data_IF_363472959499
#
_entry.id   IF_363472959499
#
_cell.length_a   1.000
_cell.length_b   1.000
_cell.length_c   1.000
_cell.angle_alpha   90.00
_cell.angle_beta   90.00
_cell.angle_gamma   90.00
#
_symmetry.space_group_name_H-M   'P 1'
#
loop_
_entity.id
_entity.type
_entity.pdbx_description
1 polymer ?
#
# COMPACT_ATOMS: atom_id res chain seq x y z
N UNK A 1 19.00 15.19 -30.11
CA UNK A 1 18.96 15.11 -29.00
C UNK A 1 17.94 16.64 -28.35
N UNK A 2 17.88 17.18 -28.72
CA UNK A 2 16.92 18.51 -28.24
C UNK A 2 15.97 17.86 -27.44
N UNK A 3 15.16 17.59 -28.58
CA UNK A 3 13.69 16.88 -28.44
C UNK A 3 13.39 15.88 -27.59
N UNK A 4 14.46 15.18 -27.22
CA UNK A 4 14.57 13.95 -25.99
C UNK A 4 14.47 15.02 -24.57
N UNK A 5 15.18 15.70 -24.33
CA UNK A 5 15.62 16.53 -23.28
C UNK A 5 14.36 17.05 -22.45
N UNK A 6 13.57 18.45 -24.28
CA UNK A 6 12.95 18.93 -23.82
C UNK A 6 11.28 18.31 -23.59
N UNK A 7 11.16 17.04 -24.09
CA UNK A 7 10.40 15.83 -23.39
C UNK A 7 10.43 15.26 -22.03
N UNK A 8 11.60 14.95 -21.50
CA UNK A 8 11.78 14.93 -20.46
C UNK A 8 11.30 15.90 -19.03
N UNK A 9 12.18 17.08 -19.61
CA UNK A 9 11.84 18.30 -18.55
C UNK A 9 10.49 18.52 -18.64
N UNK A 10 9.65 18.76 -19.46
CA UNK A 10 7.94 18.97 -19.50
C UNK A 10 7.23 17.57 -18.80
N UNK A 11 8.00 16.26 -18.49
CA UNK A 11 7.10 15.16 -17.70
C UNK A 11 7.93 15.65 -16.66
N UNK A 12 9.31 15.83 -15.84
CA UNK A 12 9.17 16.32 -14.43
C UNK A 12 8.36 17.36 -14.09
N UNK A 13 8.20 18.57 -14.94
CA UNK A 13 7.53 19.96 -14.75
C UNK A 13 5.68 19.17 -14.29
N UNK A 14 5.33 18.25 -14.97
CA UNK A 14 3.55 17.77 -14.41
C UNK A 14 4.17 16.75 -13.34
N UNK A 15 5.13 15.97 -13.48
CA UNK A 15 5.18 14.98 -12.12
C UNK A 15 5.18 16.32 -11.14
N UNK A 16 6.05 17.15 -10.78
CA UNK A 16 6.20 18.66 -10.12
C UNK A 16 5.05 18.96 -9.42
N UNK A 17 4.02 19.53 -10.29
CA UNK A 17 3.04 20.18 -10.51
C UNK A 17 1.76 19.26 -9.67
N UNK A 18 1.90 17.86 -9.93
CA UNK A 18 0.55 16.54 -9.37
C UNK A 18 1.29 16.86 -7.50
N UNK A 19 2.43 16.63 -7.76
CA UNK A 19 3.24 16.01 -6.40
C UNK A 19 2.58 17.28 -5.40
N UNK A 20 2.71 18.51 -5.92
CA UNK A 20 2.48 19.25 -5.16
C UNK A 20 1.22 19.77 -4.88
N UNK A 21 0.34 19.06 -5.91
CA UNK A 21 -1.05 19.77 -5.79
C UNK A 21 -1.73 18.66 -4.65
N UNK A 22 -1.39 17.37 -4.64
CA UNK A 22 -1.30 16.31 -4.11
C UNK A 22 -0.90 16.97 -2.04
N UNK A 23 0.28 17.23 -1.74
CA UNK A 23 0.90 17.94 -1.09
C UNK A 23 -0.07 19.06 0.13
N UNK A 24 -0.88 19.74 -1.17
CA UNK A 24 -1.41 21.11 -0.60
C UNK A 24 -2.61 20.16 0.03
N UNK A 25 -3.41 19.14 -0.25
CA UNK A 25 -4.74 18.44 0.40
C UNK A 25 -4.51 17.82 1.24
N UNK A 26 -5.60 18.04 2.17
CA UNK A 26 -5.62 17.75 4.08
C UNK A 26 -5.44 16.42 3.60
N UNK A 27 -5.94 15.57 2.52
CA UNK A 27 -6.11 14.21 2.61
C UNK A 27 -4.82 13.29 3.12
N UNK A 28 -3.72 13.30 1.99
CA UNK A 28 -2.91 12.58 2.23
C UNK A 28 -2.48 12.31 3.87
N UNK A 29 -2.62 13.86 4.49
CA UNK A 29 -1.97 13.91 6.01
C UNK A 29 -3.30 12.98 6.77
N UNK A 30 -4.80 13.04 6.85
CA UNK A 30 -5.37 12.94 7.21
C UNK A 30 -4.87 11.01 7.19
N UNK A 31 -4.96 10.35 6.14
CA UNK A 31 -4.74 9.07 5.93
C UNK A 31 -3.21 8.89 6.24
N UNK A 32 -2.75 9.57 6.50
CA UNK A 32 -0.92 9.38 7.16
C UNK A 32 -1.22 9.10 8.96
N UNK A 33 -2.35 10.27 9.11
CA UNK A 33 -2.59 10.29 10.66
C UNK A 33 -3.30 8.21 10.95
N UNK A 34 -4.04 8.15 10.55
CA UNK A 34 -4.76 6.95 10.65
C UNK A 34 -3.77 5.83 10.34
N UNK A 35 -2.75 5.93 9.32
CA UNK A 35 -1.93 4.69 9.42
C UNK A 35 -0.77 4.92 10.43
N UNK A 36 -0.58 6.47 10.60
CA UNK A 36 0.11 5.89 12.28
C UNK A 36 -0.60 5.42 13.25
N UNK A 37 -1.65 6.06 13.17
CA UNK A 37 -2.31 5.65 14.65
C UNK A 37 -2.51 4.03 14.70
N UNK A 38 -2.45 3.59 13.05
CA UNK A 38 -3.08 2.15 13.48
C UNK A 38 -1.73 1.43 13.60
N UNK A 39 -0.08 1.56 13.61
CA UNK A 39 0.67 1.66 14.44
C UNK A 39 0.89 1.55 15.76
N UNK A 40 1.13 2.74 16.47
CA UNK A 40 0.96 3.19 17.74
C UNK A 40 -0.16 2.73 18.48
N UNK A 41 -1.37 2.53 18.47
CA UNK A 41 -2.15 1.78 18.94
C UNK A 41 -2.08 0.67 19.83
N UNK A 42 -1.77 -0.80 18.68
CA UNK A 42 -1.65 -1.72 19.38
C UNK A 42 0.11 -1.84 20.08
N UNK A 43 0.58 -1.26 19.73
CA UNK A 43 1.82 -0.86 20.45
C UNK A 43 1.76 -0.48 21.94
N UNK A 44 0.86 0.60 22.24
CA UNK A 44 0.31 1.04 23.17
C UNK A 44 -0.61 -0.11 23.94
N UNK A 45 -1.62 -0.46 23.37
CA UNK A 45 -2.48 -1.62 23.98
C UNK A 45 -1.32 -2.59 24.37
N UNK A 46 -0.98 -3.12 23.71
CA UNK A 46 0.07 -4.06 23.93
C UNK A 46 1.00 -3.87 25.08
N UNK A 47 1.48 -2.81 25.75
CA UNK A 47 2.41 -2.19 26.65
C UNK A 47 1.23 -2.28 27.86
N UNK A 48 0.01 -1.29 27.74
CA UNK A 48 -0.67 -1.76 28.48
C UNK A 48 -0.97 -2.75 29.70
N UNK A 49 -1.37 -3.89 28.70
CA UNK A 49 -1.76 -5.33 28.63
C UNK A 49 -0.26 -5.99 29.33
N UNK A 50 0.93 -5.49 28.97
CA UNK A 50 2.49 -6.04 29.91
C UNK A 50 2.17 -5.21 31.48
N UNK A 51 2.01 -4.50 31.43
CA UNK A 51 1.65 -3.87 33.01
C UNK A 51 0.91 -3.99 33.68
N UNK A 52 -0.62 -4.80 33.35
CA UNK A 52 -1.55 -4.88 33.81
C UNK A 52 -1.38 -6.23 34.68
N UNK A 53 -0.19 -7.14 34.16
CA UNK A 53 -0.42 -8.67 34.89
C UNK A 53 -1.23 -9.51 35.22
N UNK A 54 -1.91 -9.37 33.82
CA UNK A 54 -3.24 -10.26 33.64
C UNK A 54 -2.83 -11.74 34.29
N UNK A 55 -1.96 -11.87 33.45
CA UNK A 55 -1.44 -13.40 34.22
C UNK A 55 -0.23 -13.87 33.84
N UNK A 56 1.00 -14.25 34.70
CA UNK A 56 2.16 -14.64 34.54
C UNK A 56 2.99 -15.85 33.36
N UNK A 57 1.69 -16.18 33.09
CA UNK A 57 1.84 -17.31 31.68
C UNK A 57 1.86 -16.20 30.66
N UNK A 58 0.95 -14.79 30.95
CA UNK A 58 0.57 -13.88 29.19
C UNK A 58 1.82 -13.20 29.45
N UNK A 59 2.53 -12.60 30.35
CA UNK A 59 3.69 -11.77 30.41
C UNK A 59 4.40 -11.54 29.67
N UNK A 60 5.19 -12.74 29.24
CA UNK A 60 6.46 -12.95 28.64
C UNK A 60 6.31 -12.89 26.89
N UNK A 61 5.07 -13.48 26.59
CA UNK A 61 4.50 -13.24 25.19
C UNK A 61 4.62 -11.70 24.55
N UNK A 62 3.31 -11.03 26.18
CA UNK A 62 3.41 -9.54 25.74
C UNK A 62 4.83 -8.53 25.73
N UNK A 63 6.11 -9.28 26.20
CA UNK A 63 7.30 -8.36 26.57
C UNK A 63 8.16 -8.65 25.22
N UNK A 64 8.06 -10.02 24.74
CA UNK A 64 8.68 -10.28 23.35
C UNK A 64 7.48 -9.57 22.11
N UNK A 65 6.35 -8.93 22.05
CA UNK A 65 6.38 -8.67 21.33
C UNK A 65 6.33 -6.88 21.30
N UNK A 66 6.63 -6.73 22.37
CA UNK A 66 7.42 -5.41 22.64
C UNK A 66 8.65 -5.20 22.12
N UNK A 67 9.60 -5.86 22.25
CA UNK A 67 11.11 -6.45 22.32
C UNK A 67 11.35 -6.19 20.50
N UNK A 68 12.33 -5.32 20.10
CA UNK A 68 13.14 -5.59 19.19
C UNK A 68 13.83 -6.83 18.34
N UNK A 69 13.68 -7.75 17.37
CA UNK A 69 12.71 -6.93 16.10
C UNK A 69 11.46 -7.33 16.00
N UNK A 70 11.06 -8.39 16.71
CA UNK A 70 9.84 -8.68 16.82
C UNK A 70 8.75 -7.71 16.92
N UNK A 71 8.77 -6.46 17.73
CA UNK A 71 7.76 -5.73 17.91
C UNK A 71 7.85 -5.03 16.22
N UNK A 72 8.59 -5.31 15.44
CA UNK A 72 8.72 -4.76 13.91
C UNK A 72 7.78 -5.47 12.99
N UNK A 73 7.53 -6.57 13.55
CA UNK A 73 6.74 -7.48 13.27
C UNK A 73 5.19 -7.10 12.32
N UNK A 74 4.85 -6.46 13.54
CA UNK A 74 3.50 -5.76 14.24
C UNK A 74 3.28 -4.57 12.99
N UNK A 75 4.35 -3.56 13.12
CA UNK A 75 4.21 -2.42 12.06
C UNK A 75 4.55 -3.11 10.89
N UNK A 76 5.20 -3.79 10.35
CA UNK A 76 5.11 -4.13 8.90
C UNK A 76 3.80 -4.96 8.70
N UNK A 77 3.37 -5.14 9.29
CA UNK A 77 1.87 -6.03 8.99
C UNK A 77 0.77 -4.82 9.00
N UNK A 78 1.05 -3.81 10.04
CA UNK A 78 0.02 -2.66 10.15
C UNK A 78 -0.10 -2.13 9.21
N UNK A 79 1.20 -1.73 8.44
CA UNK A 79 1.50 -0.87 7.32
C UNK A 79 0.59 -1.57 6.05
N UNK A 80 1.13 -2.61 5.14
CA UNK A 80 0.29 -2.90 4.57
C UNK A 80 -0.89 -3.61 4.38
N UNK A 81 -1.62 -3.81 6.37
CA UNK A 81 -2.99 -4.12 6.08
C UNK A 81 -4.16 -2.97 5.97
N UNK A 82 -4.00 -1.84 6.80
CA UNK A 82 -4.62 -0.48 6.69
C UNK A 82 -4.39 0.29 5.53
N UNK A 83 -3.03 0.04 5.05
CA UNK A 83 -2.40 0.86 3.84
C UNK A 83 -3.20 0.65 2.87
N UNK A 84 -3.28 -0.90 2.21
CA UNK A 84 -4.20 -0.96 1.41
C UNK A 84 -5.40 0.20 0.52
N UNK A 85 -6.10 0.00 1.80
CA UNK A 85 -7.37 0.95 2.24
C UNK A 85 -7.18 1.88 1.67
N UNK A 86 -6.31 2.55 2.23
CA UNK A 86 -5.55 4.34 2.55
C UNK A 86 -5.01 4.58 1.23
N UNK A 87 -4.48 3.73 0.78
CA UNK A 87 -3.77 3.97 -0.62
C UNK A 87 -5.07 3.99 -1.91
N UNK A 88 -5.60 2.87 -1.48
CA UNK A 88 -6.55 2.71 -2.59
C UNK A 88 -7.59 4.25 -2.70
N UNK A 89 -8.22 4.97 -0.92
CA UNK A 89 -8.63 6.25 -0.88
C UNK A 89 -7.63 7.15 -1.59
N UNK A 90 -6.77 7.32 -1.34
CA UNK A 90 -5.58 7.99 -2.45
C UNK A 90 -5.73 8.22 -3.60
N UNK A 91 -5.23 6.79 -4.16
CA UNK A 91 -5.25 6.89 -5.38
C UNK A 91 -6.94 7.29 -6.03
N UNK A 92 -8.06 7.05 -5.56
CA UNK A 92 -9.23 6.71 -6.23
C UNK A 92 -9.44 8.40 -6.34
N UNK A 93 -9.25 8.78 -5.51
CA UNK A 93 -9.78 10.72 -5.32
C UNK A 93 -8.86 11.31 -5.85
N UNK A 94 -6.98 11.24 -6.28
CA UNK A 94 -6.50 11.74 -6.64
C UNK A 94 -6.94 11.65 -8.01
N UNK A 95 -7.16 10.68 -9.01
CA UNK A 95 -8.00 10.89 -10.17
C UNK A 95 -8.91 10.98 -10.22
N UNK A 96 -9.96 10.54 -9.43
CA UNK A 96 -11.53 10.82 -9.54
C UNK A 96 -11.82 12.24 -9.31
N UNK A 97 -11.36 13.02 -8.78
CA UNK A 97 -11.70 14.30 -8.42
C UNK A 97 -11.23 15.30 -9.26
N UNK A 98 -10.44 14.83 -10.37
CA UNK A 98 -10.47 15.60 -11.42
C UNK A 98 -11.70 15.70 -12.68
N UNK A 99 -12.08 14.35 -12.58
CA UNK A 99 -13.37 14.05 -13.05
C UNK A 99 -14.11 15.46 -13.10
N UNK A 100 -14.88 14.98 -11.36
CA UNK A 100 -15.67 16.02 -10.95
C UNK A 100 -15.46 17.24 -10.72
N UNK A 101 -14.21 17.98 -10.99
CA UNK A 101 -14.07 19.53 -11.12
C UNK A 101 -14.06 20.03 -12.26
N UNK A 102 -14.07 18.97 -13.49
CA UNK A 102 -13.76 19.08 -14.67
C UNK A 102 -12.64 20.15 -15.41
N UNK A 103 -11.19 19.81 -14.32
CA UNK A 103 -10.00 20.25 -14.14
C UNK A 103 -9.01 19.25 -15.26
N UNK A 104 -9.20 18.65 -15.43
CA UNK A 104 -8.75 17.14 -16.50
C UNK A 104 -8.88 17.76 -17.75
N UNK A 105 -10.17 18.47 -18.52
CA UNK A 105 -10.40 18.85 -19.73
C UNK A 105 -9.40 19.81 -19.70
N UNK A 106 -9.38 21.02 -19.01
CA UNK A 106 -8.03 21.96 -19.06
C UNK A 106 -7.01 21.86 -19.19
N UNK A 107 -6.22 20.88 -18.04
CA UNK A 107 -5.20 20.56 -18.07
C UNK A 107 -4.75 19.54 -19.79
N UNK A 108 -5.53 19.12 -20.26
CA UNK A 108 -5.64 18.30 -21.49
C UNK A 108 -5.83 19.29 -22.60
N UNK A 109 -6.86 20.59 -22.86
CA UNK A 109 -6.63 21.78 -23.56
C UNK A 109 -5.35 22.66 -23.73
N UNK A 110 -4.85 22.53 -22.46
CA UNK A 110 -3.63 23.28 -22.78
C UNK A 110 -1.83 21.92 -23.57
N UNK A 111 -2.78 21.05 -24.27
CA UNK A 111 -1.65 20.24 -25.17
C UNK A 111 -0.97 18.91 -24.22
N UNK A 112 -1.15 18.75 -23.04
CA UNK A 112 -0.43 17.58 -22.48
C UNK A 112 -1.90 16.18 -23.02
N UNK A 113 -0.63 15.18 -23.45
CA UNK A 113 -0.93 14.21 -23.61
C UNK A 113 -1.28 13.35 -23.02
N UNK A 114 -2.84 12.84 -23.31
CA UNK A 114 -3.12 11.53 -22.10
C UNK A 114 -2.47 11.04 -21.50
N UNK A 115 -1.29 9.88 -22.09
CA UNK A 115 -0.87 9.07 -21.44
C UNK A 115 0.76 9.83 -20.51
N UNK A 116 0.71 11.09 -20.74
CA UNK A 116 1.70 11.76 -20.16
C UNK A 116 1.18 12.06 -18.73
N UNK A 117 0.04 12.69 -18.79
CA UNK A 117 -0.95 13.12 -17.79
C UNK A 117 -1.04 11.81 -16.55
N UNK A 118 -1.67 10.68 -17.51
CA UNK A 118 -2.00 9.86 -16.78
C UNK A 118 -0.40 8.94 -15.76
N UNK A 119 0.56 9.13 -16.26
CA UNK A 119 2.15 9.27 -16.00
C UNK A 119 2.23 9.38 -15.02
N UNK A 120 2.02 10.65 -15.38
CA UNK A 120 2.55 12.20 -14.26
C UNK A 120 1.86 11.84 -12.64
N UNK A 121 0.46 11.45 -12.75
CA UNK A 121 -0.60 11.20 -11.62
C UNK A 121 0.31 9.96 -11.10
N UNK A 122 -0.19 9.06 -11.64
CA UNK A 122 0.34 7.31 -10.77
C UNK A 122 1.54 7.49 -10.63
N UNK A 123 2.79 8.37 -10.85
CA UNK A 123 4.55 8.77 -10.50
C UNK A 123 3.83 9.50 -8.88
N UNK A 124 3.22 10.45 -9.34
CA UNK A 124 2.84 11.57 -7.85
C UNK A 124 2.29 10.53 -6.83
N UNK A 125 1.21 9.58 -7.24
CA UNK A 125 1.01 9.24 -6.19
C UNK A 125 1.60 8.19 -5.14
N UNK A 126 2.36 7.09 -6.76
CA UNK A 126 3.63 6.13 -6.11
C UNK A 126 4.92 6.60 -5.17
N UNK A 127 4.88 7.97 -5.66
CA UNK A 127 6.33 9.20 -4.85
C UNK A 127 5.33 9.12 -3.45
N UNK A 128 4.00 9.80 -3.23
CA UNK A 128 3.32 10.15 -1.80
C UNK A 128 3.64 9.38 -1.28
N UNK A 129 2.78 7.93 -1.69
CA UNK A 129 2.80 6.58 -1.23
C UNK A 129 3.98 6.11 -0.06
N UNK A 130 5.19 6.16 -1.22
CA UNK A 130 6.95 5.75 -1.00
C UNK A 130 6.95 6.64 0.64
N UNK A 131 6.74 7.82 0.44
CA UNK A 131 7.09 8.97 1.77
C UNK A 131 6.26 8.41 2.87
N UNK A 132 4.87 8.56 2.51
CA UNK A 132 4.22 8.09 3.69
C UNK A 132 4.68 6.42 4.43
N UNK A 133 4.62 5.49 3.35
CA UNK A 133 5.56 4.59 3.87
C UNK A 133 6.73 4.38 4.95
N UNK A 134 7.56 5.47 4.31
CA UNK A 134 8.81 5.79 5.04
C UNK A 134 8.80 6.26 6.74
N UNK A 135 7.67 7.29 6.47
CA UNK A 135 7.58 8.06 7.64
C UNK A 135 6.97 6.94 8.59
N UNK A 136 5.76 6.09 8.35
CA UNK A 136 5.44 5.30 9.44
C UNK A 136 5.76 4.37 9.93
N UNK A 137 7.47 3.61 8.66
CA UNK A 137 7.91 2.62 9.41
C UNK A 137 8.56 3.26 9.96
N UNK A 138 9.33 4.50 9.83
CA UNK A 138 10.29 5.34 11.02
C UNK A 138 9.63 5.60 12.04
N UNK A 139 8.35 6.11 12.10
CA UNK A 139 7.80 6.02 13.30
C UNK A 139 7.27 4.79 14.25
N UNK A 140 7.33 3.74 13.13
CA UNK A 140 7.11 2.92 13.70
C UNK A 140 8.16 2.11 15.06
N UNK A 141 9.50 2.31 14.15
CA UNK A 141 10.86 1.81 14.60
C UNK A 141 11.13 2.57 15.96
N UNK A 142 11.10 4.22 15.77
CA UNK A 142 11.16 5.03 16.84
C UNK A 142 10.53 3.93 18.52
N UNK A 143 8.83 4.00 17.86
CA UNK A 143 7.91 3.83 18.98
C UNK A 143 8.92 2.47 19.02
N UNK A 144 8.65 1.27 18.27
CA UNK A 144 9.52 0.14 18.97
C UNK A 144 10.89 0.00 19.43
N UNK A 145 11.59 1.04 19.59
CA UNK A 145 12.67 1.40 20.35
C UNK A 145 12.45 1.63 21.44
N UNK A 146 11.57 2.64 21.45
CA UNK A 146 11.05 3.04 23.01
C UNK A 146 10.23 2.10 23.76
N UNK A 147 9.55 0.93 23.35
CA UNK A 147 8.88 0.19 23.95
C UNK A 147 10.09 -1.22 24.69
N UNK A 148 10.90 -1.31 23.44
CA UNK A 148 11.66 -2.42 24.16
C UNK A 148 12.88 -2.06 25.06
N UNK A 149 12.95 -0.50 24.88
CA UNK A 149 13.48 0.24 26.61
C UNK A 149 12.87 0.41 27.88
N UNK A 150 11.88 0.43 27.07
CA UNK A 150 10.60 0.80 28.63
C UNK A 150 10.47 -1.01 29.33
N UNK A 151 10.36 -2.20 28.55
CA UNK A 151 10.35 -3.22 29.07
C UNK A 151 11.62 -4.09 29.45
N UNK A 152 12.65 -3.45 29.22
CA UNK A 152 14.06 -3.81 29.52
C UNK A 152 14.09 -4.75 28.27
N UNK A 153 14.05 -4.80 27.54
CA UNK A 153 14.40 -5.63 26.26
C UNK A 153 15.82 -5.03 25.70
N UNK A 154 16.42 -6.28 25.22
CA UNK A 154 17.34 -6.44 24.60
C UNK A 154 17.26 -6.03 23.10
N UNK A 155 18.32 -5.27 22.40
CA UNK A 155 17.97 -4.65 21.21
C UNK A 155 18.58 -5.58 20.29
N UNK A 156 18.54 -6.79 19.30
CA UNK A 156 19.37 -7.39 18.78
C UNK A 156 19.07 -6.93 17.12
N UNK A 157 20.72 -6.53 16.58
CA UNK A 157 20.61 -6.03 15.59
C UNK A 157 21.11 -6.76 14.12
N UNK A 158 21.36 -7.93 14.52
CA UNK A 158 22.01 -9.18 13.58
C UNK A 158 21.40 -9.20 12.42
N UNK A 159 20.70 -9.80 11.90
CA UNK A 159 19.94 -9.54 10.05
C UNK A 159 18.72 -8.89 10.37
N UNK A 160 18.34 -7.52 10.91
CA UNK A 160 17.64 -6.67 11.32
C UNK A 160 17.62 -5.65 9.92
N UNK A 161 18.84 -5.18 9.40
CA UNK A 161 18.68 -4.42 8.24
C UNK A 161 18.05 -5.24 6.64
N UNK A 162 18.89 -6.46 6.32
CA UNK A 162 18.28 -7.30 5.39
C UNK A 162 17.18 -7.55 5.29
N UNK A 163 16.29 -7.89 6.24
CA UNK A 163 14.65 -7.83 7.03
C UNK A 163 14.04 -6.69 6.30
N UNK A 164 14.77 -5.46 6.94
CA UNK A 164 13.71 -4.32 7.29
C UNK A 164 13.43 -3.75 5.74
N UNK A 165 14.96 -3.81 4.83
CA UNK A 165 14.49 -3.68 2.99
C UNK A 165 14.03 -4.70 2.62
N UNK A 166 13.83 -6.18 2.86
CA UNK A 166 13.17 -7.11 2.05
C UNK A 166 11.18 -6.63 2.45
N UNK A 167 11.20 -6.38 3.96
CA UNK A 167 9.94 -6.16 4.33
C UNK A 167 9.56 -5.04 3.58
N UNK A 168 10.37 -3.53 3.70
CA UNK A 168 9.47 -2.51 3.05
C UNK A 168 9.51 -2.96 1.30
N UNK A 169 10.43 -3.42 0.85
CA UNK A 169 9.99 -3.68 -0.64
C UNK A 169 9.06 -4.42 -1.27
N UNK A 170 8.58 -5.34 0.05
CA UNK A 170 7.19 -6.40 0.08
C UNK A 170 6.38 -5.50 0.35
N UNK A 171 6.56 -4.83 1.35
CA UNK A 171 4.83 -3.59 1.21
C UNK A 171 5.11 -2.81 0.24
N UNK A 172 5.94 -2.46 -0.36
CA UNK A 172 5.32 -1.20 -1.37
C UNK A 172 5.07 -2.01 -2.74
N UNK A 173 5.46 -3.37 -2.92
CA UNK A 173 4.54 -4.24 -4.11
C UNK A 173 3.16 -4.59 -3.60
N UNK A 174 2.96 -4.33 -2.87
CA UNK A 174 1.67 -4.81 -2.25
C UNK A 174 0.96 -3.71 -2.52
N UNK A 175 1.14 -2.70 -2.03
CA UNK A 175 0.70 -0.94 -2.14
C UNK A 175 0.32 -0.75 -3.61
N UNK A 176 1.33 -0.99 -4.61
CA UNK A 176 1.41 -0.62 -5.69
C UNK A 176 0.12 -1.20 -6.54
N UNK A 177 -0.46 -2.12 -6.03
CA UNK A 177 -1.33 -3.06 -7.11
C UNK A 177 -2.56 -2.44 -6.39
N UNK A 178 -2.55 -2.20 -5.21
CA UNK A 178 -4.02 -1.57 -5.18
C UNK A 178 -3.86 -0.02 -5.54
N UNK A 179 -2.84 0.62 -5.61
CA UNK A 179 -2.95 2.04 -6.41
C UNK A 179 -3.03 1.44 -7.82
N UNK A 180 -2.85 1.06 -8.34
CA UNK A 180 -3.03 0.50 -9.81
C UNK A 180 -4.70 0.06 -10.13
N UNK A 181 -4.82 -0.81 -9.30
CA UNK A 181 -6.74 -0.90 -8.89
C UNK A 181 -7.30 0.19 -8.50
N UNK A 182 -6.60 1.00 -7.78
CA UNK A 182 -7.73 1.98 -7.84
C UNK A 182 -8.07 3.13 -8.42
N UNK A 183 -6.89 2.89 -9.21
CA UNK A 183 -6.57 3.82 -10.48
C UNK A 183 -7.36 3.78 -11.78
N UNK A 184 -7.75 2.30 -11.63
CA UNK A 184 -8.09 1.94 -12.96
C UNK A 184 -9.52 2.35 -12.87
N UNK A 185 -10.47 1.37 -11.33
CA UNK A 185 -12.00 1.46 -11.29
C UNK A 185 -12.04 3.62 -11.29
N UNK A 186 -11.44 4.01 -10.72
CA UNK A 186 -11.49 5.79 -10.71
C UNK A 186 -11.89 5.89 -12.23
N UNK A 187 -10.64 5.58 -13.36
CA UNK A 187 -10.68 6.05 -14.63
C UNK A 187 -11.91 4.78 -15.58
N UNK A 188 -12.27 4.26 -14.99
CA UNK A 188 -13.60 3.56 -15.49
C UNK A 188 -14.89 4.26 -14.91
N UNK A 189 -14.97 4.34 -13.92
CA UNK A 189 -16.59 5.54 -13.38
C UNK A 189 -16.13 6.37 -13.07
N UNK A 190 -15.35 7.25 -13.83
CA UNK A 190 -14.89 8.71 -13.95
C UNK A 190 -15.88 9.40 -12.58
N UNK A 191 -15.34 8.88 -11.39
CA UNK A 191 -15.54 8.99 -9.98
C UNK A 191 -14.88 8.56 -9.56
N UNK A 192 -14.42 10.00 -8.35
CA UNK A 192 -13.59 9.48 -6.93
C UNK A 192 -14.65 8.49 -5.97
N UNK A 193 -15.50 8.70 -5.95
CA UNK A 193 -16.42 7.67 -4.76
C UNK A 193 -16.57 6.42 -5.50
N UNK A 194 -17.24 6.64 -6.41
CA UNK A 194 -17.13 5.09 -7.04
C UNK A 194 -15.77 4.21 -7.40
N UNK A 195 -14.98 5.14 -7.70
CA UNK A 195 -14.06 4.22 -7.88
C UNK A 195 -13.50 3.85 -6.05
N UNK A 196 -13.27 4.49 -5.27
CA UNK A 196 -12.92 4.26 -4.03
C UNK A 196 -14.05 3.34 -3.43
N UNK A 197 -15.43 3.18 -3.72
CA UNK A 197 -16.04 2.03 -3.38
C UNK A 197 -16.15 0.89 -4.12
N UNK A 198 -16.05 0.73 -5.41
CA UNK A 198 -15.26 -0.24 -6.00
C UNK A 198 -14.03 -0.95 -5.70
N UNK A 199 -13.00 -0.28 -4.88
CA UNK A 199 -11.75 -0.68 -4.96
C UNK A 199 -11.80 -1.37 -3.45
N UNK A 200 -12.73 -1.14 -2.49
CA UNK A 200 -13.42 -1.59 -1.20
C UNK A 200 -13.96 -2.61 -1.90
N UNK A 201 -15.19 -2.93 -2.37
CA UNK A 201 -15.88 -3.64 -2.13
C UNK A 201 -15.12 -4.87 -2.87
N UNK A 202 -14.23 -4.78 -4.12
CA UNK A 202 -13.21 -6.09 -4.33
C UNK A 202 -12.72 -5.97 -3.21
N UNK A 203 -11.90 -5.48 -2.92
CA UNK A 203 -10.48 -6.00 -1.30
C UNK A 203 -11.50 -6.87 -0.49
N UNK A 204 -12.30 -6.39 0.12
CA UNK A 204 -13.31 -7.37 1.03
C UNK A 204 -13.74 -8.67 0.11
N UNK A 205 -14.38 -8.61 -1.04
CA UNK A 205 -14.56 -9.73 -1.98
C UNK A 205 -13.67 -10.58 -2.28
N UNK A 206 -12.51 -10.07 -2.63
CA UNK A 206 -11.51 -11.17 -3.03
C UNK A 206 -10.92 -11.99 -1.63
N UNK A 207 -10.79 -10.78 -0.77
CA UNK A 207 -10.52 -11.46 0.46
C UNK A 207 -11.48 -12.97 0.98
N UNK A 208 -12.76 -12.71 0.92
CA UNK A 208 -13.61 -13.58 1.23
C UNK A 208 -13.99 -14.86 0.19
N UNK A 209 -13.97 -14.43 -0.58
CA UNK A 209 -14.06 -15.48 -1.55
C UNK A 209 -12.47 -16.06 -1.48
N UNK A 210 -11.22 -15.53 -1.23
CA UNK A 210 -10.33 -16.24 -1.37
C UNK A 210 -10.06 -17.22 -0.32
N UNK A 211 -10.22 -16.62 0.85
CA UNK A 211 -10.67 -17.36 2.42
C UNK A 211 -11.41 -19.14 2.00
N UNK A 212 -12.93 -18.49 1.62
CA UNK A 212 -13.48 -19.55 1.31
C UNK A 212 -12.98 -20.89 0.31
N UNK A 213 -12.06 -19.73 -0.80
CA UNK A 213 -11.23 -20.98 -1.89
C UNK A 213 -10.14 -21.81 -0.92
N UNK A 214 -9.59 -21.00 -0.10
CA UNK A 214 -8.57 -21.97 0.17
C UNK A 214 -9.11 -23.07 1.41
N UNK A 215 -10.40 -22.97 1.89
CA UNK A 215 -10.29 -23.73 2.78
C UNK A 215 -11.30 -24.89 2.03
N UNK A 216 -11.86 -24.95 0.79
CA UNK A 216 -11.91 -26.16 -0.46
C UNK A 216 -10.98 -27.11 -1.00
N UNK A 217 -11.73 -28.31 -0.90
CA UNK A 217 -10.00 -29.04 -1.69
C UNK A 217 -10.04 -29.15 -3.02
N UNK A 218 -8.90 -29.73 -3.74
CA UNK A 218 -9.14 -29.94 -4.99
C UNK A 218 -8.73 -28.64 -5.76
N UNK A 219 -9.46 -28.77 -7.16
CA UNK A 219 -9.44 -27.70 -8.11
C UNK A 219 -9.89 -26.04 -7.25
N UNK A 220 -10.56 -26.52 -6.73
CA UNK A 220 -11.15 -25.03 -5.80
C UNK A 220 -10.12 -24.17 -5.41
N UNK A 221 -9.75 -24.82 -4.54
CA UNK A 221 -8.22 -24.24 -3.52
C UNK A 221 -7.28 -23.77 -4.51
N UNK A 222 -6.93 -24.65 -5.57
CA UNK A 222 -5.62 -24.18 -6.76
C UNK A 222 -5.91 -22.70 -7.61
N UNK A 223 -7.17 -22.19 -7.33
CA UNK A 223 -7.59 -21.39 -7.78
C UNK A 223 -7.26 -20.17 -6.83
N UNK A 224 -7.67 -20.56 -5.72
CA UNK A 224 -7.20 -19.02 -4.33
C UNK A 224 -5.78 -18.85 -4.00
N UNK A 225 -4.63 -19.46 -4.72
CA UNK A 225 -3.37 -19.00 -5.27
C UNK A 225 -3.00 -18.41 -6.64
N UNK A 226 -4.10 -18.06 -7.32
CA UNK A 226 -4.40 -16.45 -8.12
C UNK A 226 -5.00 -15.23 -7.73
N UNK A 227 -5.70 -15.42 -6.26
CA UNK A 227 -6.10 -14.21 -6.11
C UNK A 227 -5.48 -13.31 -5.37
N UNK A 228 -5.19 -12.11 -4.96
CA UNK A 228 -4.98 -11.15 -4.87
C UNK A 228 -4.29 -11.14 -3.07
N UNK A 229 -5.78 -11.25 -2.80
CA UNK A 229 -5.62 -11.43 -1.06
C UNK A 229 -4.42 -12.42 -0.82
N UNK A 230 -4.57 -13.66 -1.24
CA UNK A 230 -3.81 -14.65 -1.18
C UNK A 230 -2.35 -14.47 -1.34
N UNK A 231 -2.11 -13.84 -2.23
CA UNK A 231 -1.05 -13.57 -2.94
C UNK A 231 -0.22 -12.20 -1.80
N UNK A 232 -1.12 -11.84 -1.39
CA UNK A 232 -0.60 -10.44 -0.59
C UNK A 232 -0.45 -11.43 0.86
N UNK A 233 -0.93 -11.81 0.97
CA UNK A 233 -1.06 -12.94 2.93
C UNK A 233 0.23 -13.20 2.45
N UNK A 234 0.62 -14.59 1.34
CA UNK A 234 1.70 -15.04 1.01
C UNK A 234 3.03 -14.15 1.16
N UNK A 235 3.09 -12.91 0.66
CA UNK A 235 4.16 -11.94 0.99
C UNK A 235 4.60 -11.10 2.07
N UNK A 236 2.91 -11.22 2.99
CA UNK A 236 3.35 -10.60 4.36
C UNK A 236 3.86 -11.32 5.47
N UNK A 237 3.57 -12.92 5.49
CA UNK A 237 4.00 -13.56 6.30
C UNK A 237 5.38 -13.56 6.22
N UNK A 238 6.33 -13.41 4.90
CA UNK A 238 7.65 -13.51 5.09
C UNK A 238 8.05 -12.26 5.81
N UNK A 239 7.29 -11.23 6.60
CA UNK A 239 7.91 -10.41 7.09
C UNK A 239 7.20 -10.36 8.61
N UNK A 240 7.16 -12.00 8.92
CA UNK A 240 7.29 -12.53 10.31
C UNK A 240 8.58 -13.05 10.56
N UNK A 241 9.56 -12.99 11.46
CA UNK A 241 10.79 -13.40 11.94
C UNK A 241 10.64 -14.60 11.99
N UNK A 242 9.81 -15.85 12.50
CA UNK A 242 9.43 -16.92 13.09
C UNK A 242 9.95 -17.84 11.63
N UNK A 243 10.82 -18.75 11.41
CA UNK A 243 11.38 -19.46 10.24
C UNK A 243 9.62 -20.06 9.78
N UNK A 244 9.01 -19.80 8.64
CA UNK A 244 8.02 -20.69 7.88
C UNK A 244 8.53 -21.31 6.76
N UNK A 245 8.51 -22.83 6.91
CA UNK A 245 9.49 -23.70 6.43
C UNK A 245 9.18 -24.14 5.06
N UNK A 246 7.74 -23.58 4.22
CA UNK A 246 7.59 -23.31 3.57
C UNK A 246 7.39 -22.29 2.30
N UNK A 247 8.65 -21.62 2.42
CA UNK A 247 8.87 -20.28 1.46
C UNK A 247 9.15 -21.09 -0.38
N UNK A 248 8.28 -21.91 -0.95
CA UNK A 248 8.50 -22.20 -2.12
C UNK A 248 7.66 -21.12 -2.83
N UNK A 249 7.15 -20.44 -2.92
CA UNK A 249 6.35 -19.47 -3.82
C UNK A 249 6.17 -18.12 -3.57
N UNK A 250 7.50 -17.25 -2.80
CA UNK A 250 7.41 -16.04 -3.03
C UNK A 250 7.65 -15.09 -4.43
N UNK A 251 7.97 -15.95 -4.98
CA UNK A 251 8.40 -15.60 -6.50
C UNK A 251 6.86 -15.48 -7.49
N UNK A 252 6.23 -16.80 -7.13
CA UNK A 252 4.83 -16.72 -7.72
C UNK A 252 3.88 -15.46 -7.24
N UNK A 253 3.77 -15.11 -5.70
CA UNK A 253 2.99 -14.66 -5.42
C UNK A 253 3.46 -12.89 -5.87
N UNK A 254 4.90 -12.53 -5.79
CA UNK A 254 5.27 -11.52 -6.46
C UNK A 254 4.96 -11.40 -8.17
N UNK A 255 4.87 -12.37 -8.54
CA UNK A 255 4.62 -12.72 -9.86
C UNK A 255 3.42 -12.14 -10.54
N UNK A 256 2.26 -12.61 -9.67
CA UNK A 256 0.83 -12.79 -9.61
C UNK A 256 0.26 -11.32 -9.62
N UNK A 257 0.79 -10.14 -8.30
CA UNK A 257 0.72 -8.99 -7.95
C UNK A 257 1.33 -8.34 -9.04
N UNK A 258 2.51 -8.51 -9.75
CA UNK A 258 3.14 -7.72 -11.06
C UNK A 258 2.26 -7.77 -11.81
N UNK A 259 1.74 -8.91 -12.38
CA UNK A 259 1.13 -9.23 -13.54
C UNK A 259 -0.43 -8.46 -13.13
N UNK A 260 -1.61 -8.55 -11.88
CA UNK A 260 -2.55 -7.53 -12.10
C UNK A 260 -2.19 -6.10 -12.00
N UNK A 261 -0.90 -5.50 -11.59
CA UNK A 261 -0.37 -4.01 -11.30
C UNK A 261 -0.39 -3.77 -12.75
N UNK A 262 0.31 -4.48 -13.29
CA UNK A 262 0.55 -4.55 -14.83
C UNK A 262 -1.01 -4.25 -15.78
N UNK A 263 -1.71 -5.50 -15.47
CA UNK A 263 -3.12 -5.35 -16.46
C UNK A 263 -3.92 -4.18 -15.93
N UNK A 264 -4.05 -3.75 -14.75
CA UNK A 264 -4.49 -2.59 -14.14
C UNK A 264 -3.83 -1.06 -14.69
N UNK A 265 -2.62 -1.50 -14.84
CA UNK A 265 -2.24 0.22 -15.22
C UNK A 265 -2.58 0.13 -16.70
N UNK A 266 -2.14 -0.96 -17.87
CA UNK A 266 -2.65 -1.32 -18.99
C UNK A 266 -3.62 -0.57 -19.42
N UNK A 267 -5.41 -1.44 -18.69
CA UNK A 267 -6.04 -1.16 -18.87
C UNK A 267 -7.03 0.21 -18.15
N UNK A 268 -5.77 0.85 -17.72
CA UNK A 268 -6.14 2.23 -17.29
C UNK A 268 -6.17 3.24 -18.44
N UNK A 269 -4.63 3.04 -18.77
CA UNK A 269 -4.04 4.02 -20.30
C UNK A 269 -4.96 3.61 -21.13
N UNK A 270 -5.20 2.04 -21.48
CA UNK A 270 -6.52 1.96 -22.41
C UNK A 270 -7.98 2.60 -22.43
N UNK A 271 -8.56 2.23 -21.48
CA UNK A 271 -9.90 3.51 -21.07
C UNK A 271 -9.52 4.55 -21.55
N UNK A 272 -8.53 5.08 -20.42
CA UNK A 272 -8.49 6.50 -20.02
C UNK A 272 -8.35 7.24 -22.18
N UNK A 273 -6.99 6.88 -23.08
CA UNK A 273 -7.06 7.33 -24.47
C UNK A 273 -8.07 7.14 -25.22
N UNK A 274 -9.24 6.12 -25.06
CA UNK A 274 -10.83 5.81 -25.89
C UNK A 274 -11.76 6.84 -24.88
N UNK A 275 -11.44 7.80 -24.11
CA UNK A 275 -12.95 8.32 -23.45
C UNK A 275 -13.01 9.72 -23.94
N UNK A 276 -14.09 9.47 -24.32
CA UNK A 276 -14.78 10.78 -24.95
C UNK A 276 -14.71 11.88 -23.40
N UNK A 277 -14.34 13.38 -23.74
CA UNK A 277 -14.05 14.26 -22.72
C UNK A 277 -14.65 15.18 -23.17
N UNK A 278 -15.70 15.04 -23.96
CA UNK A 278 -16.78 16.20 -24.68
C UNK A 278 -18.24 16.66 -23.91
N UNK A 279 -18.42 15.64 -23.15
CA UNK A 279 -19.59 15.46 -22.38
C UNK A 279 -19.65 15.74 -21.17
#
# INVERSE_FOLDING_TARGET
MKKRKQGRQRMLNLIRVEFFKLRKRWMPYVLLLVLLASIIIPLVVTYINYQSEVSEFQTPMWKEALVLPTAMEGVFNSVPGLGMILVAILAASAVGTEYGWGTLRQTLARGTSRPRYLTSKLLSIAIITFIGVIIAVAVGLIATIITSMLVEGGIEWGSFFGYFIASLGRTLLVLVVYISMATFFSVLLRSSALGIMVTIAWIIGDSIIGGLLSMSTGWLADISQFMISFNTSELLTLNSLSPHNDITSWWQSAGVLLAYSTVFIAASYYRFQRQDLTA
#
